data_IF_150290526883
#
_entry.id   IF_150290526883
#
_cell.length_a   1.000
_cell.length_b   1.000
_cell.length_c   1.000
_cell.angle_alpha   90.00
_cell.angle_beta   90.00
_cell.angle_gamma   90.00
#
_symmetry.space_group_name_H-M   'P 1'
#
loop_
_entity.id
_entity.type
_entity.pdbx_description
1 polymer ?
#
# COMPACT_ATOMS: atom_id res chain seq x y z
N UNK A 1 -1.84 6.41 -19.00
CA UNK A 1 -2.68 4.95 -19.04
C UNK A 1 -2.26 4.33 -19.44
N UNK A 2 -1.33 4.45 -20.95
CA UNK A 2 -0.64 3.33 -21.22
C UNK A 2 0.98 2.43 -20.97
N UNK A 3 1.64 3.92 -20.45
CA UNK A 3 3.05 3.81 -19.77
C UNK A 3 2.68 3.04 -18.49
N UNK A 4 1.70 3.16 -17.54
CA UNK A 4 1.53 2.41 -16.39
C UNK A 4 1.05 0.74 -17.17
N UNK A 5 0.12 0.66 -17.88
CA UNK A 5 0.70 -0.84 -17.84
C UNK A 5 1.76 -1.47 -18.95
N UNK A 6 2.64 -0.43 -19.48
CA UNK A 6 3.86 -1.12 -19.49
C UNK A 6 4.45 -1.61 -18.59
N UNK A 7 4.55 -0.69 -17.73
CA UNK A 7 5.46 -0.64 -16.16
C UNK A 7 4.39 -1.99 -15.25
N UNK A 8 3.32 -2.34 -15.10
CA UNK A 8 2.39 -3.55 -14.50
C UNK A 8 3.21 -4.25 -15.52
N UNK A 9 3.47 -4.70 -16.82
CA UNK A 9 3.75 -5.65 -17.46
C UNK A 9 5.17 -6.37 -17.50
N UNK A 10 6.32 -4.64 -17.03
CA UNK A 10 7.50 -4.91 -16.65
C UNK A 10 7.61 -6.15 -15.76
N UNK A 11 6.91 -5.82 -14.13
CA UNK A 11 6.88 -5.40 -13.37
C UNK A 11 6.67 -7.39 -12.83
N UNK A 12 5.67 -7.47 -13.74
CA UNK A 12 4.81 -9.22 -13.70
C UNK A 12 5.90 -9.79 -14.22
N UNK A 13 6.58 -9.48 -15.69
CA UNK A 13 7.82 -10.04 -16.08
C UNK A 13 8.99 -10.45 -15.52
N UNK A 14 9.13 -9.61 -14.66
CA UNK A 14 10.36 -9.56 -13.66
C UNK A 14 10.24 -10.62 -12.17
N UNK A 15 9.25 -10.69 -12.03
CA UNK A 15 8.49 -11.36 -11.11
C UNK A 15 8.20 -12.63 -11.37
N UNK A 16 7.60 -13.09 -12.80
CA UNK A 16 7.99 -14.30 -13.82
C UNK A 16 9.11 -15.25 -13.12
N UNK A 17 9.75 -14.67 -13.56
CA UNK A 17 11.61 -15.22 -13.80
C UNK A 17 12.07 -15.43 -12.18
N UNK A 18 11.34 -14.63 -10.89
CA UNK A 18 11.53 -15.51 -9.79
C UNK A 18 11.10 -16.95 -9.75
N UNK A 19 11.94 -17.80 -10.00
CA UNK A 19 11.22 -19.46 -9.74
C UNK A 19 12.25 -19.84 -8.48
N UNK A 20 12.67 -19.72 -8.20
CA UNK A 20 13.42 -19.82 -6.91
C UNK A 20 14.48 -18.86 -6.54
N UNK A 21 15.58 -19.46 -5.26
CA UNK A 21 16.61 -18.85 -4.76
C UNK A 21 17.46 -18.12 -5.09
N UNK A 22 18.22 -18.59 -6.39
CA UNK A 22 19.15 -18.57 -7.69
C UNK A 22 19.03 -17.47 -8.19
N UNK A 23 17.07 -17.38 -9.17
CA UNK A 23 16.35 -16.46 -9.45
C UNK A 23 15.71 -15.20 -8.69
N UNK A 24 15.85 -14.93 -7.41
CA UNK A 24 15.75 -14.39 -6.70
C UNK A 24 14.51 -14.41 -6.32
N UNK A 25 14.20 -15.71 -5.98
CA UNK A 25 12.99 -16.01 -4.80
C UNK A 25 13.59 -15.53 -3.52
N UNK A 26 12.49 -14.79 -2.65
CA UNK A 26 12.61 -14.37 -1.39
C UNK A 26 13.57 -13.17 -1.19
N UNK A 27 14.07 -12.69 -2.36
CA UNK A 27 15.26 -12.05 -2.21
C UNK A 27 14.63 -10.25 -2.23
N UNK A 28 14.88 -9.32 -1.68
CA UNK A 28 14.75 -8.28 -1.73
C UNK A 28 14.01 -7.28 -3.21
N UNK A 29 14.83 -7.81 -4.29
CA UNK A 29 14.59 -7.64 -5.68
C UNK A 29 13.16 -7.93 -5.82
N UNK A 30 12.53 -8.86 -5.74
CA UNK A 30 11.32 -9.64 -5.63
C UNK A 30 10.48 -8.79 -4.66
N UNK A 31 10.83 -8.41 -3.82
CA UNK A 31 10.09 -7.88 -2.96
C UNK A 31 9.70 -6.24 -3.47
N UNK A 32 10.72 -5.68 -4.06
CA UNK A 32 10.67 -4.47 -4.49
C UNK A 32 9.71 -4.62 -5.64
N UNK A 33 9.81 -5.59 -6.46
CA UNK A 33 9.35 -5.39 -7.84
C UNK A 33 7.46 -5.93 -7.00
N UNK A 34 7.67 -6.97 -6.50
CA UNK A 34 5.57 -6.74 -5.46
C UNK A 34 5.90 -5.04 -5.37
N UNK A 35 5.93 -4.56 -4.57
CA UNK A 35 5.77 -3.35 -4.31
C UNK A 35 5.72 -2.36 -5.25
N UNK A 36 6.48 -2.28 -6.46
CA UNK A 36 6.37 -1.46 -7.68
C UNK A 36 5.26 -2.32 -8.43
N UNK A 37 4.32 -3.07 -8.70
CA UNK A 37 3.48 -3.58 -8.80
C UNK A 37 1.98 -3.19 -8.29
N UNK A 38 2.35 -3.44 -7.27
CA UNK A 38 1.24 -2.48 -6.40
C UNK A 38 0.85 -1.46 -6.59
N UNK A 39 2.14 -0.50 -6.36
CA UNK A 39 2.44 1.22 -6.42
C UNK A 39 1.32 1.73 -7.91
N UNK A 40 1.76 0.66 -9.34
CA UNK A 40 1.38 1.56 -10.42
C UNK A 40 0.24 0.52 -10.91
N UNK A 41 -0.29 -0.30 -10.16
CA UNK A 41 -1.93 -0.59 -10.19
C UNK A 41 -2.59 0.15 -9.29
N UNK A 42 -2.41 0.34 -8.25
CA UNK A 42 -3.52 1.37 -7.34
C UNK A 42 -3.22 2.42 -7.99
N UNK A 43 -2.23 3.06 -8.53
CA UNK A 43 -2.06 4.85 -9.53
C UNK A 43 -2.75 4.22 -10.52
N UNK A 44 -3.08 3.19 -11.00
CA UNK A 44 -4.13 2.82 -12.53
C UNK A 44 -5.45 2.92 -12.57
N UNK A 45 -5.62 2.25 -10.98
CA UNK A 45 -6.77 1.88 -10.91
C UNK A 45 -7.70 3.68 -9.97
N UNK A 46 -7.02 4.40 -9.97
CA UNK A 46 -7.26 5.96 -9.09
C UNK A 46 -7.44 7.11 -10.53
N UNK A 47 -6.69 6.68 -11.13
CA UNK A 47 -6.90 7.29 -12.70
C UNK A 47 -7.92 6.93 -13.35
N UNK A 48 -8.36 5.46 -13.62
CA UNK A 48 -9.66 5.17 -14.19
C UNK A 48 -10.67 5.43 -13.35
N UNK A 49 -10.95 5.61 -12.35
CA UNK A 49 -11.70 6.20 -11.30
C UNK A 49 -12.23 7.94 -11.61
N UNK A 50 -10.77 8.39 -11.61
CA UNK A 50 -11.49 9.68 -11.86
C UNK A 50 -11.93 9.99 -13.35
N UNK A 51 -10.89 9.22 -13.95
CA UNK A 51 -11.15 9.47 -15.42
C UNK A 51 -12.72 8.58 -15.69
N UNK A 52 -13.51 8.03 -15.10
CA UNK A 52 -15.03 7.49 -15.33
C UNK A 52 -15.67 8.59 -14.83
N UNK A 53 -15.40 9.30 -13.26
CA UNK A 53 -15.86 10.61 -12.78
C UNK A 53 -16.25 11.25 -13.54
N UNK A 54 -15.26 12.27 -14.49
CA UNK A 54 -15.30 12.90 -14.94
C UNK A 54 -16.32 12.81 -16.43
N UNK A 55 -16.08 11.38 -16.84
CA UNK A 55 -16.86 11.07 -18.08
C UNK A 55 -18.39 11.49 -17.61
N UNK A 56 -19.13 10.63 -16.52
CA UNK A 56 -19.92 10.92 -15.91
C UNK A 56 -20.69 12.24 -15.31
N UNK A 57 -19.53 13.33 -15.05
CA UNK A 57 -19.93 14.44 -14.95
C UNK A 57 -20.07 15.50 -15.99
N UNK A 58 -19.49 15.06 -17.42
CA UNK A 58 -19.71 16.02 -18.61
C UNK A 58 -21.12 15.56 -19.35
N UNK A 59 -21.97 14.85 -19.08
CA UNK A 59 -22.78 14.49 -19.49
C UNK A 59 -24.27 15.68 -18.38
N UNK A 60 -23.78 15.70 -17.18
CA UNK A 60 -24.97 16.52 -16.10
C UNK A 60 -24.85 17.94 -16.58
N UNK A 61 -23.76 18.54 -17.25
CA UNK A 61 -23.86 19.77 -17.16
C UNK A 61 -24.53 20.51 -18.78
N UNK A 62 -25.32 19.87 -18.85
CA UNK A 62 -26.65 20.19 -19.69
C UNK A 62 -27.98 20.42 -18.94
N UNK A 63 -27.86 19.79 -17.75
CA UNK A 63 -28.95 19.62 -16.85
C UNK A 63 -28.65 20.54 -15.30
N UNK A 64 -28.39 21.29 -15.06
CA UNK A 64 -27.86 22.50 -14.03
C UNK A 64 -27.17 23.54 -13.42
N UNK A 65 -27.66 24.10 -15.02
CA UNK A 65 -27.90 25.97 -15.16
C UNK A 65 -28.50 26.86 -14.22
N UNK A 66 -28.98 25.84 -12.87
CA UNK A 66 -29.97 26.60 -12.12
C UNK A 66 -29.57 26.52 -10.84
N UNK A 67 -28.90 26.88 -9.97
CA UNK A 67 -28.73 26.89 -8.22
C UNK A 67 -27.42 26.98 -8.07
N UNK A 68 -27.15 28.67 -8.39
CA UNK A 68 -25.91 29.20 -7.89
C UNK A 68 -26.63 29.02 -6.53
N UNK A 69 -26.07 28.28 -4.91
CA UNK A 69 -26.07 29.02 -3.86
C UNK A 69 -24.63 29.66 -4.20
N UNK A 70 -24.52 30.72 -4.19
CA UNK A 70 -23.77 31.80 -4.03
C UNK A 70 -23.26 31.91 -2.11
N UNK A 71 -22.27 31.07 -1.69
CA UNK A 71 -21.47 30.95 -0.78
C UNK A 71 -20.67 31.74 -0.79
N UNK A 72 -21.01 33.35 -0.26
CA UNK A 72 -19.96 34.21 -1.08
C UNK A 72 -18.32 33.85 0.50
N UNK A 73 -18.25 32.46 1.05
CA UNK A 73 -16.78 32.57 1.47
C UNK A 73 -16.57 31.35 0.57
N UNK A 74 -15.23 32.03 0.44
CA UNK A 74 -13.55 30.92 0.20
C UNK A 74 -13.47 30.20 0.86
N UNK A 75 -13.75 29.10 0.82
CA UNK A 75 -12.91 28.12 1.94
C UNK A 75 -11.47 28.49 1.99
N UNK A 76 -11.01 28.67 3.43
CA UNK A 76 -9.71 28.50 3.87
C UNK A 76 -8.82 27.72 3.50
N UNK A 77 -8.18 28.05 2.28
CA UNK A 77 -7.00 26.81 2.02
C UNK A 77 -6.08 26.36 2.95
N UNK A 78 -5.19 25.28 3.41
CA UNK A 78 -4.18 25.20 4.18
C UNK A 78 -3.36 23.84 3.42
N UNK A 79 -2.50 23.48 4.39
CA UNK A 79 -1.58 22.90 3.93
C UNK A 79 -1.51 21.33 4.85
N UNK A 80 -1.61 20.06 4.62
CA UNK A 80 -1.61 18.68 5.59
C UNK A 80 -0.42 18.20 5.54
N UNK A 81 0.41 18.64 6.62
CA UNK A 81 1.59 17.46 6.65
C UNK A 81 1.68 16.53 7.91
N UNK A 82 1.99 15.05 6.68
CA UNK A 82 1.77 13.74 7.95
C UNK A 82 3.69 13.39 7.70
N UNK A 83 4.22 13.36 8.81
CA UNK A 83 5.42 12.90 9.43
C UNK A 83 5.34 12.31 10.65
N UNK A 84 6.69 11.46 10.70
CA UNK A 84 7.09 10.81 11.90
C UNK A 84 5.93 9.36 12.01
N UNK A 85 6.17 8.78 10.61
CA UNK A 85 5.08 7.41 10.23
C UNK A 85 5.37 6.18 11.46
N UNK A 86 4.39 5.80 11.99
CA UNK A 86 5.22 4.45 12.84
C UNK A 86 4.43 3.40 12.71
N UNK A 87 5.02 2.28 12.66
CA UNK A 87 3.55 0.83 12.86
C UNK A 87 3.75 -0.02 13.75
N UNK A 88 3.61 0.25 15.30
CA UNK A 88 3.60 -0.70 16.16
C UNK A 88 3.40 -2.16 16.14
N UNK A 89 4.55 -2.67 16.25
CA UNK A 89 4.21 -4.26 16.57
C UNK A 89 4.42 -4.98 17.92
N UNK A 90 3.51 -5.85 17.73
CA UNK A 90 3.26 -6.68 19.00
C UNK A 90 5.01 -7.25 19.19
N UNK A 91 5.03 -7.28 20.66
CA UNK A 91 6.24 -7.85 21.28
C UNK A 91 6.77 -9.52 20.87
N UNK A 92 5.51 -10.72 20.93
CA UNK A 92 5.59 -12.14 20.59
C UNK A 92 6.28 -11.79 19.15
N UNK A 93 5.68 -11.34 18.39
CA UNK A 93 5.68 -11.17 17.02
C UNK A 93 7.32 -10.70 16.64
N UNK A 94 7.86 -9.59 17.09
CA UNK A 94 9.33 -8.88 17.04
C UNK A 94 10.31 -10.43 17.56
N UNK A 95 10.05 -10.69 18.64
CA UNK A 95 10.67 -12.05 19.45
C UNK A 95 10.56 -12.99 18.09
N UNK A 96 9.54 -13.10 17.37
CA UNK A 96 9.55 -14.49 16.79
C UNK A 96 10.51 -14.39 15.32
N UNK A 97 10.02 -13.14 15.08
CA UNK A 97 11.63 -12.96 13.69
C UNK A 97 13.22 -12.91 13.95
N UNK A 98 13.42 -13.05 15.24
CA UNK A 98 14.65 -13.04 15.94
C UNK A 98 14.89 -14.00 16.38
N UNK A 99 14.43 -14.62 16.84
CA UNK A 99 14.16 -16.35 16.94
C UNK A 99 14.11 -17.11 15.51
N UNK A 100 13.78 -16.68 14.60
CA UNK A 100 13.03 -17.69 13.42
C UNK A 100 13.78 -16.90 12.58
N UNK A 101 14.80 -16.40 12.31
CA UNK A 101 15.14 -15.16 11.13
C UNK A 101 14.73 -15.86 9.55
N UNK A 102 15.47 -17.30 9.74
CA UNK A 102 15.39 -17.60 8.26
C UNK A 102 13.80 -18.70 8.17
N UNK A 103 12.81 -18.57 9.18
CA UNK A 103 11.86 -19.11 8.59
C UNK A 103 10.77 -18.25 7.43
N UNK A 104 10.82 -16.77 7.34
CA UNK A 104 10.03 -15.84 6.45
C UNK A 104 10.74 -14.36 6.33
N UNK A 105 10.45 -13.30 5.72
CA UNK A 105 11.03 -12.06 5.47
C UNK A 105 9.56 -11.75 6.17
N UNK A 106 9.27 -10.45 6.54
CA UNK A 106 7.97 -9.85 6.19
C UNK A 106 8.60 -8.44 6.38
N UNK A 107 7.76 -7.32 5.06
CA UNK A 107 7.97 -6.35 4.42
C UNK A 107 7.00 -5.36 4.58
N UNK A 108 6.61 -4.40 5.42
CA UNK A 108 5.84 -3.43 5.30
C UNK A 108 5.91 -1.84 4.27
N UNK A 109 4.90 -2.16 3.76
CA UNK A 109 5.02 -0.40 3.23
C UNK A 109 3.49 0.32 3.63
N UNK A 110 3.37 1.86 3.52
CA UNK A 110 2.13 2.60 3.29
C UNK A 110 2.03 2.84 1.80
N UNK A 111 1.06 3.34 1.74
CA UNK A 111 0.12 4.50 0.69
C UNK A 111 -0.82 5.30 1.39
N UNK A 112 0.07 6.70 1.14
CA UNK A 112 -1.11 7.74 1.47
C UNK A 112 -1.14 8.33 0.20
N UNK A 113 -2.83 8.35 0.19
CA UNK A 113 -3.85 9.04 -1.05
C UNK A 113 -5.12 9.95 -0.57
N UNK A 114 -4.88 11.36 -1.81
CA UNK A 114 -5.79 12.36 -1.60
C UNK A 114 -6.14 12.44 -2.75
N UNK A 115 -6.36 11.29 -3.65
CA UNK A 115 -6.88 11.28 -5.52
C UNK A 115 -5.31 10.68 -5.99
N UNK A 116 -5.47 10.54 -7.50
CA UNK A 116 -4.58 9.99 -7.66
C UNK A 116 -3.60 11.01 -8.22
N UNK A 117 -3.23 12.19 -8.15
CA UNK A 117 -2.05 12.75 -7.98
C UNK A 117 -1.65 12.77 -7.13
N UNK A 118 -1.91 13.09 -5.26
CA UNK A 118 -1.41 13.09 -4.11
C UNK A 118 -1.29 11.70 -3.86
N UNK A 119 -1.05 10.47 -4.28
CA UNK A 119 -0.38 9.27 -3.89
C UNK A 119 0.98 9.51 -3.75
N UNK A 120 1.20 8.96 -2.63
CA UNK A 120 2.54 8.27 -1.97
C UNK A 120 2.93 7.32 -1.48
N UNK A 121 3.76 6.42 -1.70
CA UNK A 121 4.43 5.32 -0.59
C UNK A 121 5.33 5.58 -0.17
N UNK A 122 5.60 4.97 0.70
CA UNK A 122 6.70 4.36 1.68
C UNK A 122 7.89 4.00 0.81
N UNK A 123 8.93 3.60 1.36
CA UNK A 123 10.08 2.38 1.24
C UNK A 123 10.05 1.39 2.46
N UNK A 124 10.13 0.00 1.46
CA UNK A 124 9.82 -1.04 2.37
C UNK A 124 10.63 -1.20 3.72
N UNK A 125 9.61 -1.73 4.82
CA UNK A 125 10.21 -1.64 5.89
C UNK A 125 10.03 -2.92 6.61
N UNK A 126 11.39 -3.51 7.42
CA UNK A 126 11.35 -4.84 8.01
C UNK A 126 11.46 -4.45 9.35
N UNK A 127 11.00 -5.73 10.27
CA UNK A 127 11.76 -5.69 11.71
C UNK A 127 13.75 -5.87 12.06
N UNK A 128 13.86 -5.99 10.65
CA UNK A 128 15.90 -6.24 10.80
C UNK A 128 15.93 -4.93 10.47
N UNK A 129 15.65 -4.20 9.71
CA UNK A 129 16.32 -2.69 8.57
C UNK A 129 15.59 -1.46 9.32
N UNK A 130 13.79 -1.44 10.34
CA UNK A 130 13.83 -0.17 10.40
C UNK A 130 12.58 -0.57 11.51
N UNK A 131 13.03 -1.59 12.65
CA UNK A 131 12.34 -1.42 14.00
C UNK A 131 13.42 -0.35 15.12
N UNK A 132 12.74 0.72 15.57
CA UNK A 132 12.98 1.41 16.91
C UNK A 132 11.69 0.94 17.86
N UNK A 133 12.51 0.26 19.32
CA UNK A 133 12.04 -0.09 20.21
C UNK A 133 10.67 -0.93 19.38
N UNK A 134 10.05 -0.75 19.94
CA UNK A 134 8.22 -1.93 19.28
C UNK A 134 7.26 -1.39 18.16
N UNK A 135 8.30 -0.11 17.27
CA UNK A 135 7.17 0.03 15.98
C UNK A 135 8.23 -0.01 14.76
N UNK A 136 7.96 -0.14 13.53
CA UNK A 136 8.67 0.00 12.21
C UNK A 136 8.49 1.80 12.25
N UNK A 137 9.82 2.48 11.88
CA UNK A 137 9.48 3.17 11.82
C UNK A 137 9.68 4.18 9.84
N UNK A 138 9.14 5.05 9.66
CA UNK A 138 8.99 5.16 7.97
C UNK A 138 9.18 6.92 8.04
N UNK A 139 10.58 7.08 7.24
CA UNK A 139 11.13 8.54 6.82
C UNK A 139 10.09 9.29 5.62
N UNK A 140 8.97 8.54 5.35
CA UNK A 140 8.38 9.19 4.64
C UNK A 140 7.34 10.74 5.29
N UNK A 141 7.86 11.78 4.64
CA UNK A 141 6.96 13.27 4.52
C UNK A 141 5.55 13.01 3.58
N UNK A 142 4.68 13.74 3.75
CA UNK A 142 3.55 13.28 2.92
C UNK A 142 3.14 14.79 2.93
N UNK A 143 3.12 15.73 1.90
CA UNK A 143 2.20 17.07 2.19
C UNK A 143 1.43 17.28 1.06
N UNK A 144 0.28 17.68 1.69
CA UNK A 144 -1.10 17.86 1.09
C UNK A 144 -1.53 19.49 0.63
N UNK A 145 -0.96 20.21 -0.27
CA UNK A 145 -1.49 21.81 0.01
C UNK A 145 -2.52 22.63 -0.42
N UNK A 146 -2.72 23.22 -0.24
CA UNK A 146 -3.94 23.85 -0.85
C UNK A 146 -5.29 23.39 -1.07
N UNK A 147 -5.48 22.63 0.33
CA UNK A 147 -6.94 21.70 0.82
C UNK A 147 -7.83 22.06 1.28
N UNK A 148 -8.90 22.03 1.19
CA UNK A 148 -10.06 22.65 2.39
C UNK A 148 -10.33 22.01 3.19
N UNK A 149 -11.50 21.50 3.77
CA UNK A 149 -11.71 21.30 5.48
C UNK A 149 -12.06 20.21 5.00
N UNK A 150 -12.68 19.55 3.93
CA UNK A 150 -13.47 18.50 3.57
C UNK A 150 -12.30 17.88 3.07
N UNK A 151 -10.96 17.95 3.53
CA UNK A 151 -9.95 16.75 2.75
C UNK A 151 -10.22 15.48 3.80
N UNK A 152 -10.06 14.49 2.30
CA UNK A 152 -9.65 13.19 2.88
C UNK A 152 -7.92 12.96 2.35
N UNK A 153 -7.19 11.86 3.13
CA UNK A 153 -6.37 11.51 3.04
C UNK A 153 -6.55 9.80 3.49
N UNK A 154 -6.44 9.17 2.46
CA UNK A 154 -6.66 7.44 3.02
C UNK A 154 -4.86 6.74 2.91
N UNK A 155 -4.96 5.94 4.49
CA UNK A 155 -3.83 5.58 4.69
C UNK A 155 -4.12 4.21 4.57
N UNK A 156 -3.20 3.51 3.61
CA UNK A 156 -3.12 1.96 3.55
C UNK A 156 -1.79 1.43 4.21
N UNK A 157 -2.29 0.34 4.99
CA UNK A 157 -0.68 -0.46 5.23
C UNK A 157 -1.05 -1.66 4.65
N UNK A 158 0.40 -2.22 3.83
CA UNK A 158 0.33 -3.58 2.94
C UNK A 158 1.67 -4.19 3.88
N UNK A 159 1.03 -5.28 3.77
CA UNK A 159 2.38 -6.31 4.32
C UNK A 159 2.81 -7.67 3.03
N UNK A 160 3.92 -7.68 2.60
CA UNK A 160 4.49 -9.01 2.02
C UNK A 160 4.82 -10.23 3.15
N UNK A 161 4.77 -11.00 2.57
CA UNK A 161 5.72 -12.38 3.15
C UNK A 161 6.06 -13.43 2.48
N UNK A 162 7.65 -13.38 2.14
CA UNK A 162 8.31 -14.25 1.76
C UNK A 162 8.91 -15.77 2.93
N UNK A 163 8.29 -16.81 2.35
CA UNK A 163 8.50 -18.06 2.81
C UNK A 163 9.97 -18.50 2.35
N UNK A 164 11.30 -18.80 2.91
CA UNK A 164 11.93 -19.60 2.84
C UNK A 164 11.63 -20.32 2.81
N UNK A 165 11.95 -21.74 1.36
CA UNK A 165 11.35 -22.83 1.35
C UNK A 165 12.84 -23.72 1.48
N UNK A 166 12.81 -24.31 2.78
CA UNK A 166 13.95 -25.53 3.71
C UNK A 166 13.73 -26.68 2.84
N UNK A 167 14.07 -26.25 1.64
CA UNK A 167 14.40 -27.65 0.48
C UNK A 167 15.98 -27.76 1.01
N UNK A 168 16.21 -28.66 2.08
CA UNK A 168 17.33 -29.50 1.93
C UNK A 168 17.19 -31.25 2.10
N UNK A 169 17.03 -31.48 0.89
CA UNK A 169 17.48 -32.72 1.25
C UNK A 169 18.81 -33.33 1.40
N UNK A 170 19.48 -33.35 2.81
CA UNK A 170 20.71 -34.08 3.08
C UNK A 170 20.47 -35.18 2.58
N UNK A 171 20.56 -35.86 1.18
CA UNK A 171 20.98 -37.04 0.76
C UNK A 171 22.22 -37.51 0.92
N UNK A 172 23.43 -37.56 1.88
CA UNK A 172 24.55 -38.63 1.66
C UNK A 172 23.61 -39.99 1.29
N UNK A 173 23.70 -40.52 0.32
CA UNK A 173 23.58 -41.99 -0.17
C UNK A 173 24.13 -42.35 -1.01
N UNK A 174 25.28 -43.40 -0.66
CA UNK A 174 26.34 -44.04 -1.24
C UNK A 174 26.11 -44.15 -2.56
N UNK A 175 27.15 -44.19 -3.07
CA UNK A 175 27.56 -44.28 -4.68
C UNK A 175 27.09 -46.28 -4.83
N UNK A 176 25.83 -46.51 -5.41
CA UNK A 176 25.85 -48.29 -5.68
C UNK A 176 26.18 -48.11 -7.33
N UNK A 177 27.48 -48.61 -7.61
CA UNK A 177 27.96 -49.00 -8.41
C UNK A 177 27.01 -50.03 -9.46
N UNK A 178 26.22 -49.69 -10.41
CA UNK A 178 25.58 -50.25 -10.99
C UNK A 178 26.56 -50.41 -12.45
N UNK A 179 27.55 -51.83 -12.93
CA UNK A 179 28.21 -52.69 -14.16
C UNK A 179 26.88 -52.32 -15.41
N UNK A 180 27.25 -52.09 -16.70
CA UNK A 180 27.01 -52.06 -17.39
C UNK A 180 25.34 -52.58 -18.26
N UNK A 181 25.26 -51.55 -19.44
CA UNK A 181 24.71 -52.49 -20.49
C UNK A 181 24.05 -51.28 -21.58
N UNK A 182 24.55 -51.54 -22.84
CA UNK A 182 24.74 -49.99 -24.08
C UNK A 182 23.42 -49.73 -24.88
N UNK A 183 22.80 -49.16 -25.02
CA UNK A 183 21.83 -48.45 -26.62
C UNK A 183 22.74 -48.89 -27.51
N UNK A 184 22.14 -49.92 -28.24
CA UNK A 184 22.71 -49.81 -29.97
C UNK A 184 22.84 -47.94 -30.73
N UNK A 185 23.10 -47.42 -30.87
CA UNK A 185 23.13 -46.87 -32.45
C UNK A 185 21.93 -46.27 -32.91
N UNK A 186 22.09 -44.83 -32.83
CA UNK A 186 22.27 -44.07 -33.96
C UNK A 186 22.50 -42.59 -34.26
N UNK A 187 23.67 -42.42 -34.48
CA UNK A 187 23.68 -40.64 -34.81
C UNK A 187 23.10 -40.71 -36.03
N UNK A 188 21.90 -39.87 -36.04
CA UNK A 188 21.79 -38.45 -36.81
C UNK A 188 22.66 -37.19 -36.25
N UNK A 189 23.27 -36.84 -37.21
CA UNK A 189 23.67 -35.08 -37.71
C UNK A 189 22.92 -34.53 -38.07
N UNK A 190 22.05 -32.96 -37.73
CA UNK A 190 21.90 -32.18 -38.22
C UNK A 190 21.80 -30.60 -37.37
N UNK A 191 23.30 -30.06 -37.74
CA UNK A 191 22.96 -28.35 -37.98
C UNK A 191 22.91 -27.95 -36.48
N UNK A 192 24.29 -27.30 -35.97
CA UNK A 192 23.67 -26.52 -34.94
C UNK A 192 23.39 -25.20 -35.31
N UNK A 193 22.21 -24.42 -35.52
CA UNK A 193 21.95 -23.58 -35.42
C UNK A 193 21.50 -22.78 -33.95
N UNK A 194 22.37 -21.76 -33.62
CA UNK A 194 22.39 -21.85 -31.84
C UNK A 194 20.37 -21.08 -31.75
N UNK A 195 19.77 -21.80 -31.54
CA UNK A 195 18.80 -21.04 -31.03
C UNK A 195 18.04 -21.42 -29.30
N UNK A 196 18.20 -19.98 -28.32
CA UNK A 196 18.43 -20.28 -27.21
C UNK A 196 17.09 -20.62 -26.88
N UNK A 197 17.14 -21.51 -25.79
CA UNK A 197 16.10 -22.16 -25.12
C UNK A 197 15.76 -21.34 -24.28
N UNK A 198 14.20 -20.83 -24.13
CA UNK A 198 14.14 -19.78 -23.27
C UNK A 198 13.27 -20.79 -22.55
N UNK A 199 13.53 -20.85 -21.21
CA UNK A 199 12.67 -21.98 -20.30
C UNK A 199 11.76 -21.06 -19.75
N UNK A 200 10.46 -21.22 -20.50
CA UNK A 200 9.42 -20.68 -20.46
C UNK A 200 8.38 -21.74 -20.04
N UNK A 201 8.70 -21.52 -17.99
CA UNK A 201 7.36 -22.31 -17.18
C UNK A 201 6.65 -21.03 -17.56
N UNK A 202 5.60 -21.34 -18.53
CA UNK A 202 4.13 -20.68 -18.10
C UNK A 202 3.31 -21.27 -17.00
N UNK A 203 3.15 -20.47 -16.08
CA UNK A 203 1.96 -20.83 -15.86
C UNK A 203 0.38 -20.72 -16.48
N UNK A 204 -0.55 -21.61 -16.04
CA UNK A 204 -1.26 -22.19 -17.17
C UNK A 204 -2.72 -20.96 -17.93
N UNK A 205 -2.04 -19.74 -17.66
CA UNK A 205 -2.79 -18.50 -17.77
C UNK A 205 -2.56 -17.55 -19.19
N UNK A 206 -1.58 -18.38 -20.33
CA UNK A 206 -0.94 -17.54 -21.29
C UNK A 206 -0.46 -16.65 -21.11
N UNK A 207 -0.21 -15.67 -22.63
CA UNK A 207 0.23 -14.35 -22.10
C UNK A 207 0.21 -13.20 -21.69
N UNK A 208 -1.36 -13.36 -20.89
CA UNK A 208 -1.72 -12.00 -20.12
C UNK A 208 -2.77 -12.62 -18.85
N UNK A 209 -1.94 -13.60 -18.27
CA UNK A 209 -2.25 -13.79 -16.73
C UNK A 209 -1.54 -12.33 -16.45
N UNK A 210 -2.71 -11.72 -15.57
CA UNK A 210 -2.74 -10.50 -14.79
C UNK A 210 -2.03 -10.89 -13.62
N UNK A 211 -0.69 -11.49 -12.87
CA UNK A 211 -0.64 -11.26 -11.99
C UNK A 211 -1.07 -10.11 -10.70
N UNK A 212 -1.48 -10.32 -9.39
CA UNK A 212 -1.09 -8.74 -8.74
C UNK A 212 -0.54 -8.83 -7.86
N UNK A 213 -0.24 -7.88 -7.09
CA UNK A 213 1.19 -8.12 -6.22
C UNK A 213 0.64 -8.61 -4.93
N UNK A 214 1.94 -9.57 -3.92
CA UNK A 214 1.67 -10.33 -2.99
C UNK A 214 1.64 -9.65 -1.79
N UNK A 215 1.79 -8.33 -1.96
CA UNK A 215 1.24 -7.36 -1.15
C UNK A 215 -0.29 -7.44 -0.88
N UNK A 216 -0.57 -7.95 0.89
CA UNK A 216 -1.88 -7.87 1.06
C UNK A 216 -1.98 -6.37 2.02
N UNK A 217 -3.03 -5.66 2.06
CA UNK A 217 -3.40 -4.74 2.33
C UNK A 217 -4.16 -5.40 3.87
N UNK A 218 -3.03 -4.72 4.84
CA UNK A 218 -3.78 -4.96 6.35
C UNK A 218 -4.36 -4.34 7.36
N UNK A 219 -3.93 -2.85 6.70
CA UNK A 219 -4.79 -2.22 7.37
C UNK A 219 -5.55 -1.04 6.32
N UNK A 220 -6.35 -0.23 6.81
CA UNK A 220 -6.56 1.61 6.57
C UNK A 220 -6.95 2.10 7.69
N UNK A 221 -6.82 3.70 7.26
CA UNK A 221 -7.30 4.86 8.42
C UNK A 221 -7.67 5.62 6.90
N UNK A 222 -8.75 6.78 7.30
CA UNK A 222 -9.02 7.78 6.50
C UNK A 222 -8.31 9.30 7.51
N UNK A 223 -7.98 9.97 7.16
CA UNK A 223 -7.77 11.10 8.09
C UNK A 223 -8.53 12.19 7.42
N UNK A 224 -8.73 13.33 8.45
CA UNK A 224 -9.88 14.48 7.68
C UNK A 224 -9.68 15.34 8.62
N UNK A 225 -9.99 16.48 8.62
CA UNK A 225 -10.06 17.86 9.52
C UNK A 225 -10.01 17.35 11.12
N UNK A 226 -10.89 15.91 11.59
CA UNK A 226 -11.37 16.13 12.81
C UNK A 226 -9.79 14.91 13.69
N UNK A 227 -8.75 14.49 12.74
CA UNK A 227 -8.04 14.03 12.97
C UNK A 227 -6.59 14.97 13.38
N UNK A 228 -6.53 15.57 12.93
CA UNK A 228 -5.34 17.00 12.76
C UNK A 228 -5.00 17.28 14.31
N UNK A 229 -5.30 16.48 15.06
CA UNK A 229 -4.96 17.07 17.00
C UNK A 229 -4.28 15.85 17.39
N UNK A 230 -4.65 14.14 16.98
CA UNK A 230 -4.38 13.30 17.51
C UNK A 230 -3.24 12.53 16.81
N UNK A 231 -2.16 11.75 17.46
CA UNK A 231 -1.06 11.21 17.14
C UNK A 231 -1.35 9.83 17.03
N UNK A 232 -2.07 8.94 17.10
CA UNK A 232 -2.79 8.03 17.38
C UNK A 232 -4.04 7.08 17.06
N UNK A 233 -3.64 6.65 15.94
CA UNK A 233 -4.63 5.95 14.91
C UNK A 233 -5.28 4.48 15.36
N UNK A 234 -6.53 4.58 15.33
CA UNK A 234 -6.79 2.75 15.44
C UNK A 234 -7.20 2.66 13.78
N UNK A 235 -6.70 1.86 13.57
CA UNK A 235 -6.61 1.20 12.07
C UNK A 235 -7.87 0.35 11.78
N UNK A 236 -8.42 0.14 10.81
CA UNK A 236 -9.90 0.04 10.63
C UNK A 236 -9.75 -1.67 9.93
N UNK A 237 -10.12 -2.45 10.94
CA UNK A 237 -9.85 -4.00 10.53
C UNK A 237 -10.56 -4.16 9.58
N UNK A 238 -9.71 -4.36 8.26
CA UNK A 238 -9.94 -5.03 7.03
C UNK A 238 -10.77 -6.03 6.95
N UNK A 239 -12.10 -6.74 7.05
CA UNK A 239 -12.76 -8.01 6.85
C UNK A 239 -11.93 -8.89 5.98
N UNK A 240 -11.22 -9.46 6.95
CA UNK A 240 -10.18 -10.94 6.54
C UNK A 240 -10.72 -12.12 6.91
N UNK A 241 -10.06 -13.18 6.06
CA UNK A 241 -11.08 -14.58 6.51
C UNK A 241 -10.00 -15.07 7.96
N UNK A 242 -10.79 -15.71 9.02
CA UNK A 242 -10.52 -15.71 10.50
C UNK A 242 -8.62 -16.14 10.78
N UNK A 243 -8.18 -16.79 9.70
CA UNK A 243 -6.67 -16.91 9.68
C UNK A 243 -6.16 -15.71 9.82
N UNK A 244 -5.85 -14.82 8.35
CA UNK A 244 -5.67 -13.80 8.29
C UNK A 244 -5.88 -12.69 9.89
N UNK A 245 -7.09 -12.51 10.16
CA UNK A 245 -7.43 -11.82 11.50
C UNK A 245 -6.61 -12.09 13.05
N UNK A 246 -6.47 -13.52 12.86
CA UNK A 246 -5.22 -14.26 14.05
C UNK A 246 -3.92 -13.64 13.69
N UNK A 247 -3.99 -13.48 12.80
CA UNK A 247 -2.42 -12.76 12.40
C UNK A 247 -1.93 -11.48 12.26
N UNK A 248 -2.83 -10.49 11.95
CA UNK A 248 -2.91 -9.56 12.03
C UNK A 248 -3.15 -9.34 13.38
N UNK A 249 -4.34 -9.62 14.47
CA UNK A 249 -4.37 -9.23 15.69
C UNK A 249 -3.03 -9.60 16.39
N UNK A 250 -2.05 -10.96 16.21
CA UNK A 250 -0.58 -10.86 16.70
C UNK A 250 0.66 -10.34 16.21
N UNK A 251 -0.20 -9.22 14.70
CA UNK A 251 1.13 -8.19 14.74
C UNK A 251 0.87 -7.37 14.84
N UNK A 252 -0.07 -6.38 15.45
CA UNK A 252 0.22 -4.80 15.65
C UNK A 252 -0.73 -4.89 16.57
N UNK A 253 -0.34 -3.57 17.29
CA UNK A 253 -0.88 -2.76 18.21
C UNK A 253 -2.29 -2.17 17.84
N UNK A 254 -3.32 -2.17 18.35
CA UNK A 254 -4.92 -1.33 17.89
C UNK A 254 -4.63 -0.10 17.46
N UNK A 255 -3.47 0.70 17.54
CA UNK A 255 -3.39 2.22 17.43
C UNK A 255 -1.60 2.06 16.49
N UNK A 256 -1.70 2.77 15.28
CA UNK A 256 -0.76 3.48 14.66
C UNK A 256 -0.40 5.09 15.41
N UNK A 257 0.81 5.09 15.23
CA UNK A 257 1.51 6.39 15.35
C UNK A 257 1.41 7.23 13.96
N UNK A 258 0.99 8.41 13.93
CA UNK A 258 1.41 9.56 12.91
C UNK A 258 1.34 11.28 13.57
N UNK A 259 1.98 11.76 13.12
CA UNK A 259 2.62 13.33 13.64
C UNK A 259 1.73 14.46 12.62
N UNK A 260 0.61 15.00 13.04
CA UNK A 260 -0.08 15.80 11.73
C UNK A 260 0.72 17.48 12.27
N UNK A 261 0.86 17.97 11.17
CA UNK A 261 0.90 19.46 11.44
C UNK A 261 0.13 20.37 10.90
N UNK A 262 0.04 21.45 10.37
CA UNK A 262 -0.92 22.45 10.39
C UNK A 262 -0.23 23.39 10.37
N UNK A 263 -0.37 24.65 9.03
CA UNK A 263 -0.51 26.41 9.38
C UNK A 263 -1.84 26.58 9.76
N UNK A 264 -0.96 27.88 10.72
CA UNK A 264 -1.90 28.73 11.61
C UNK A 264 -2.78 29.19 10.92
N UNK A 265 -3.12 29.70 9.69
CA UNK A 265 -4.24 30.49 8.73
C UNK A 265 -5.83 29.68 8.87
N UNK A 266 -5.71 28.18 9.44
CA UNK A 266 -7.04 26.90 8.88
C UNK A 266 -7.11 26.80 10.35
N UNK A 267 -6.82 26.82 11.43
CA UNK A 267 -6.98 26.98 12.85
C UNK A 267 -7.46 28.30 13.36
N UNK A 268 -7.12 29.70 13.01
CA UNK A 268 -7.82 30.96 13.16
C UNK A 268 -8.72 31.20 11.98
N UNK A 269 -9.08 30.49 11.40
CA UNK A 269 -10.13 30.26 10.12
C UNK A 269 -11.47 30.05 11.04
N UNK A 270 -11.45 28.52 12.11
CA UNK A 270 -12.26 27.82 12.11
C UNK A 270 -12.05 28.39 14.04
N UNK A 271 -11.11 28.90 14.94
CA UNK A 271 -11.50 29.35 16.11
C UNK A 271 -12.31 30.86 16.07
N UNK A 272 -11.83 31.68 14.89
CA UNK A 272 -12.70 32.89 14.79
C UNK A 272 -14.22 32.55 14.22
N UNK A 273 -14.13 31.30 13.18
CA UNK A 273 -16.02 30.81 13.19
C UNK A 273 -16.74 30.67 14.83
N UNK A 274 -15.57 29.60 15.23
CA UNK A 274 -16.19 29.05 16.48
C UNK A 274 -16.72 30.15 17.37
N UNK A 275 -15.89 31.58 18.00
CA UNK A 275 -16.42 32.27 18.55
C UNK A 275 -17.42 33.19 17.87
N UNK A 276 -17.36 33.48 16.51
CA UNK A 276 -18.74 34.10 15.75
C UNK A 276 -20.06 33.38 16.28
N UNK A 277 -20.27 31.89 15.75
CA UNK A 277 -21.25 31.23 16.15
C UNK A 277 -21.42 30.81 17.75
N UNK A 278 -20.99 31.39 18.51
CA UNK A 278 -21.56 30.86 20.29
C UNK A 278 -21.82 32.46 20.29
N UNK A 279 -21.51 33.43 19.56
CA UNK A 279 -22.62 34.72 20.10
C UNK A 279 -23.54 35.58 19.16
N UNK A 280 -24.54 34.74 18.51
CA UNK A 280 -26.00 34.87 18.15
C UNK A 280 -26.96 33.51 18.58
N UNK A 281 -26.88 33.84 19.92
CA UNK A 281 -28.27 33.51 20.60
C UNK A 281 -29.28 34.96 20.73
N UNK A 282 -30.34 34.87 20.47
CA UNK A 282 -31.46 35.84 20.37
C UNK A 282 -31.36 36.30 21.92
N UNK A 283 -31.66 37.61 22.68
CA UNK A 283 -32.75 37.68 23.58
C UNK A 283 -34.04 37.44 23.42
N UNK A 284 -34.67 36.37 23.58
CA UNK A 284 -36.20 36.43 23.95
C UNK A 284 -36.26 37.64 24.61
N UNK A 285 -37.08 38.46 24.53
CA UNK A 285 -37.26 39.55 25.35
C UNK A 285 -38.58 39.53 26.36
N UNK A 286 -38.23 39.73 27.72
CA UNK A 286 -39.70 39.37 28.16
C UNK A 286 -40.23 40.67 28.11
N UNK A 287 -41.11 40.83 27.26
CA UNK A 287 -41.98 41.78 27.52
C UNK A 287 -43.29 41.38 28.35
N UNK A 288 -43.21 42.84 29.47
CA UNK A 288 -44.04 43.15 30.48
C UNK A 288 -45.69 42.72 30.11
N UNK A 289 -46.25 42.29 30.36
CA UNK A 289 -47.69 42.68 30.61
C UNK A 289 -48.52 42.57 31.57
N UNK A 290 -49.32 43.40 32.35
CA UNK A 290 -50.23 44.05 33.56
C UNK A 290 -50.11 43.20 35.12
#
# INVERSE_FOLDING_TARGET
>A
MQELNNEINLQQSALNCCVDEEHGKGSLEEAEAERLLLITTEKRTLLIDELNKLKSEGSQRKNKAGLLSQSEFVPSKGSVILSEIRLPLKADFVCSTVQKPDAASYSFLFILKAGAKNMVDTPLASTATSLNGDALTFSTTYTLEDVSNDFEISIEVYRLVQKKDSSVPDKKKKAYKSKAITPKRLLISRTTKSTLHSSVMASPGGLHAVRTSNFILVGSYTLSLSSVRNTKFAVDKIKYDVKERELLGYLFQEKMGLTSEHDEPVAKGLLDKLRIIKHTKPKLGNSNCC
#
